data_IF_612303768421
#
_entry.id   IF_612303768421
#
_cell.length_a   1.000
_cell.length_b   1.000
_cell.length_c   1.000
_cell.angle_alpha   90.00
_cell.angle_beta   90.00
_cell.angle_gamma   90.00
#
_symmetry.space_group_name_H-M   'P 1'
#
loop_
_entity.id
_entity.type
_entity.pdbx_description
1 polymer ?
#
# COMPACT_ATOMS: atom_id res chain seq x y z
N UNK A 1 -26.63 41.37 28.34
CA UNK A 1 -27.23 39.58 27.67
C UNK A 1 -26.30 39.54 27.05
N UNK A 2 -26.00 37.77 27.16
CA UNK A 2 -25.36 37.39 26.63
C UNK A 2 -24.48 37.81 25.27
N UNK A 3 -22.83 37.94 25.34
CA UNK A 3 -22.44 37.76 24.36
C UNK A 3 -21.71 36.34 23.58
N UNK A 4 -22.66 35.65 22.30
CA UNK A 4 -22.66 34.60 21.75
C UNK A 4 -20.98 34.28 21.61
N UNK A 5 -20.29 33.85 22.51
CA UNK A 5 -18.67 32.75 21.80
C UNK A 5 -19.30 31.99 20.47
N UNK A 6 -18.91 32.18 19.55
CA UNK A 6 -19.19 30.77 18.12
C UNK A 6 -17.64 30.47 18.48
N UNK A 7 -18.13 29.08 19.49
CA UNK A 7 -16.89 28.18 19.82
C UNK A 7 -16.37 27.91 18.12
N UNK A 8 -15.60 28.22 17.56
CA UNK A 8 -14.85 27.73 16.20
C UNK A 8 -14.42 26.43 16.14
N UNK A 9 -14.83 25.21 15.61
CA UNK A 9 -14.71 23.97 15.70
C UNK A 9 -13.04 23.60 15.59
N UNK A 10 -12.38 23.06 16.52
CA UNK A 10 -10.70 23.12 15.74
C UNK A 10 -10.59 22.03 14.75
N UNK A 11 -10.30 22.20 13.47
CA UNK A 11 -10.43 21.69 12.09
C UNK A 11 -9.41 21.59 11.74
N UNK A 12 -8.58 20.50 12.51
CA UNK A 12 -7.35 19.81 12.07
C UNK A 12 -6.94 19.51 10.08
N UNK A 13 -6.14 20.85 9.25
CA UNK A 13 -6.29 20.07 7.81
C UNK A 13 -5.56 18.80 7.69
N UNK A 14 -5.71 17.71 7.85
CA UNK A 14 -4.75 16.39 7.62
C UNK A 14 -4.03 16.37 6.18
N UNK A 15 -2.58 16.81 5.96
CA UNK A 15 -2.28 16.89 4.91
C UNK A 15 -2.12 14.93 4.82
N UNK A 16 -2.19 14.75 3.34
CA UNK A 16 -2.38 13.18 2.76
C UNK A 16 -0.37 12.91 2.60
N UNK A 17 0.02 12.71 3.52
CA UNK A 17 1.45 11.65 3.70
C UNK A 17 1.32 10.85 2.23
N UNK A 18 1.01 10.80 1.16
CA UNK A 18 1.25 9.41 0.30
C UNK A 18 2.26 8.84 0.29
N UNK A 19 2.69 8.60 1.37
CA UNK A 19 3.63 7.26 1.58
C UNK A 19 2.85 6.06 0.35
N UNK A 20 2.46 6.57 -0.52
CA UNK A 20 2.85 5.69 -1.96
C UNK A 20 3.39 4.85 -2.30
N UNK A 21 3.97 3.35 -2.29
CA UNK A 21 5.51 2.88 -3.15
C UNK A 21 5.37 2.72 -3.99
N UNK A 22 5.95 3.59 -4.73
CA UNK A 22 7.09 3.60 -6.22
C UNK A 22 8.33 3.14 -5.80
N UNK A 23 8.35 1.48 -6.35
CA UNK A 23 9.76 1.02 -6.10
C UNK A 23 10.51 1.47 -7.20
N UNK A 24 11.87 1.02 -7.23
CA UNK A 24 12.98 0.43 -8.77
C UNK A 24 13.28 -0.74 -8.33
N UNK A 25 13.75 -1.60 -9.26
CA UNK A 25 14.80 -3.00 -9.24
C UNK A 25 15.52 -2.69 -8.06
N UNK A 26 14.78 -3.92 -6.80
CA UNK A 26 15.72 -4.51 -5.62
C UNK A 26 15.09 -3.74 -4.45
N UNK A 27 13.99 -2.75 -4.73
CA UNK A 27 13.88 -1.92 -3.31
C UNK A 27 12.69 -2.98 -2.66
N UNK A 28 12.54 -2.65 -1.67
CA UNK A 28 12.04 -3.85 -0.53
C UNK A 28 11.29 -2.59 0.70
N UNK A 29 9.95 -3.59 1.13
CA UNK A 29 9.34 -2.84 2.03
C UNK A 29 9.07 -4.20 2.76
N UNK A 30 8.98 -3.67 4.54
CA UNK A 30 8.37 -4.65 5.16
C UNK A 30 8.00 -4.20 6.30
N UNK A 31 7.02 -5.09 7.04
CA UNK A 31 6.02 -4.61 7.69
C UNK A 31 5.10 -5.52 8.02
N UNK A 32 3.92 -5.18 9.18
CA UNK A 32 2.91 -6.05 9.55
C UNK A 32 1.32 -5.29 8.35
N UNK A 33 0.99 -5.87 7.64
CA UNK A 33 0.15 -6.00 6.89
C UNK A 33 -1.39 -5.05 7.73
N UNK A 34 -1.98 -4.36 7.28
CA UNK A 34 -2.91 -3.92 8.00
C UNK A 34 -4.44 -3.80 7.29
N UNK A 35 -4.23 -3.43 5.90
CA UNK A 35 -5.25 -3.33 4.88
C UNK A 35 -5.25 -4.40 3.38
N UNK A 36 -6.31 -4.54 3.21
CA UNK A 36 -6.43 -5.36 2.16
C UNK A 36 -8.03 -4.40 1.83
N UNK A 37 -7.86 -3.69 0.66
CA UNK A 37 -8.97 -3.01 -0.08
C UNK A 37 -9.13 -3.55 -1.93
N UNK A 38 -10.25 -4.31 -2.11
CA UNK A 38 -10.43 -4.74 -3.55
C UNK A 38 -11.14 -3.69 -4.20
N UNK A 39 -11.14 -3.70 -5.56
CA UNK A 39 -11.96 -2.83 -6.59
C UNK A 39 -11.87 -1.29 -6.11
N UNK A 40 -10.47 -1.07 -5.75
CA UNK A 40 -10.66 0.35 -5.55
C UNK A 40 -10.29 1.14 -6.48
N UNK A 41 -11.03 2.39 -6.94
CA UNK A 41 -11.26 3.15 -7.65
C UNK A 41 -11.47 3.35 -9.13
N UNK A 42 -11.62 3.83 -10.23
CA UNK A 42 -11.56 3.87 -11.94
C UNK A 42 -11.14 2.25 -12.28
N UNK A 43 -10.06 2.18 -12.15
CA UNK A 43 -9.83 0.69 -12.31
C UNK A 43 -9.37 -0.64 -11.73
N UNK A 44 -10.55 -0.17 -10.58
CA UNK A 44 -10.86 -1.88 -9.75
C UNK A 44 -9.17 -2.82 -9.17
N UNK A 45 -8.50 -1.56 -8.88
CA UNK A 45 -7.22 -1.96 -8.39
C UNK A 45 -7.33 -2.62 -7.12
N UNK A 46 -6.23 -3.27 -6.69
CA UNK A 46 -6.35 -3.83 -5.12
C UNK A 46 -5.35 -2.71 -4.72
N UNK A 47 -5.32 -2.73 -3.40
CA UNK A 47 -4.69 -1.78 -2.52
C UNK A 47 -4.31 -2.19 -0.88
N UNK A 48 -2.89 -2.60 -1.13
CA UNK A 48 -2.46 -3.05 0.22
C UNK A 48 -1.80 -1.75 1.40
N UNK A 49 -2.04 -2.37 2.59
CA UNK A 49 -1.66 -1.26 3.57
C UNK A 49 -0.50 -1.57 4.36
N UNK A 50 0.74 -1.48 4.08
CA UNK A 50 1.81 -2.05 5.50
C UNK A 50 2.26 -1.11 6.43
N UNK A 51 2.37 -0.93 7.81
CA UNK A 51 2.92 -0.56 8.90
C UNK A 51 4.26 -0.85 9.12
N UNK A 52 5.38 -0.01 8.52
CA UNK A 52 6.86 -0.16 8.99
C UNK A 52 7.10 -0.01 10.43
N UNK A 53 8.65 -0.70 10.57
CA UNK A 53 9.09 -0.51 11.97
C UNK A 53 8.89 0.71 12.56
N UNK A 54 8.36 1.82 12.08
CA UNK A 54 8.64 3.36 12.02
C UNK A 54 7.10 3.95 12.18
N UNK A 55 6.45 3.09 12.48
CA UNK A 55 4.73 2.99 12.31
C UNK A 55 4.15 4.30 11.06
N UNK A 56 5.12 3.97 10.06
CA UNK A 56 4.61 4.43 8.94
C UNK A 56 3.89 3.83 8.37
N UNK A 57 2.24 4.17 7.84
CA UNK A 57 1.35 3.35 7.11
C UNK A 57 1.96 3.38 5.62
N UNK A 58 2.29 2.96 4.62
CA UNK A 58 2.60 2.27 3.18
C UNK A 58 1.72 1.79 2.44
N UNK A 59 1.08 2.87 1.65
CA UNK A 59 0.32 2.04 0.12
C UNK A 59 0.90 1.70 -0.66
N UNK A 60 0.57 0.37 -1.13
CA UNK A 60 1.11 -0.54 -2.03
C UNK A 60 -0.25 -0.59 -3.31
N UNK A 61 0.11 -0.16 -4.62
CA UNK A 61 -0.91 -0.80 -5.47
C UNK A 61 -0.58 -1.79 -5.45
N UNK A 62 -1.90 -2.77 -6.37
CA UNK A 62 -1.92 -4.28 -6.34
C UNK A 62 -1.26 -4.04 -8.02
N UNK A 63 -0.73 -5.18 -8.14
CA UNK A 63 -0.46 -5.55 -9.80
C UNK A 63 -0.82 -7.33 -10.03
N UNK A 64 -1.16 -7.67 -11.13
CA UNK A 64 -1.46 -9.23 -11.38
C UNK A 64 -0.65 -10.24 -10.66
N UNK A 65 0.67 -10.33 -10.71
CA UNK A 65 1.32 -10.82 -9.53
C UNK A 65 1.46 -10.91 -8.22
N UNK A 66 1.80 -9.46 -7.48
CA UNK A 66 1.78 -8.89 -6.39
C UNK A 66 -0.40 -9.67 -6.01
N UNK A 67 -1.07 -9.47 -6.26
CA UNK A 67 -2.38 -9.84 -5.98
C UNK A 67 -2.33 -11.06 -5.96
N UNK A 68 -1.57 -11.80 -6.81
CA UNK A 68 -1.97 -13.28 -6.74
C UNK A 68 -1.16 -13.96 -5.00
N UNK A 69 0.31 -13.46 -5.30
CA UNK A 69 0.89 -13.57 -4.12
C UNK A 69 0.16 -12.89 -2.70
N UNK A 70 -0.50 -12.01 -2.58
CA UNK A 70 -1.50 -11.50 -1.50
C UNK A 70 -2.57 -12.39 -1.22
N UNK A 71 -2.69 -12.97 -1.91
CA UNK A 71 -4.13 -13.91 -1.92
C UNK A 71 -4.34 -14.76 -0.58
N UNK A 72 -2.60 -15.39 -0.27
CA UNK A 72 -2.23 -16.44 0.88
C UNK A 72 -2.06 -15.57 2.04
N UNK A 73 -1.74 -13.93 1.89
CA UNK A 73 -1.55 -13.48 3.39
C UNK A 73 -2.77 -12.70 3.96
N UNK A 74 -2.83 -12.98 5.25
CA UNK A 74 -3.39 -12.31 6.56
C UNK A 74 -3.40 -11.21 6.81
N UNK A 75 -4.56 -10.13 7.51
CA UNK A 75 -4.00 -8.95 8.19
C UNK A 75 -3.47 -9.49 9.15
N UNK A 76 -2.58 -8.91 9.42
CA UNK A 76 -1.42 -9.01 10.56
C UNK A 76 -0.71 -9.66 10.39
N UNK A 77 0.23 -10.36 9.26
CA UNK A 77 1.32 -11.28 8.76
C UNK A 77 2.25 -9.93 8.98
N UNK A 78 3.32 -10.29 9.33
CA UNK A 78 4.48 -9.34 8.84
C UNK A 78 5.01 -9.94 7.77
N UNK A 79 5.09 -8.96 6.83
CA UNK A 79 5.28 -9.61 5.13
C UNK A 79 6.75 -8.61 4.69
N UNK A 80 7.19 -9.10 3.95
CA UNK A 80 8.15 -8.61 3.30
C UNK A 80 7.83 -8.55 1.38
N UNK A 81 7.97 -7.26 0.74
CA UNK A 81 7.34 -7.38 -0.63
C UNK A 81 8.97 -6.47 -1.43
N UNK A 82 9.25 -7.61 -2.08
CA UNK A 82 10.48 -6.85 -2.87
C UNK A 82 10.24 -6.43 -4.30
N UNK A 83 10.35 -5.55 -5.15
CA UNK A 83 10.31 -5.28 -6.36
C UNK A 83 11.38 -6.21 -7.33
N UNK A 84 11.13 -6.91 -8.42
CA UNK A 84 12.22 -7.81 -8.93
C UNK A 84 12.06 -6.91 -10.41
N UNK A 85 11.57 -6.12 -10.92
CA UNK A 85 11.73 -5.11 -12.11
C UNK A 85 10.40 -5.82 -13.13
N UNK A 86 11.05 -6.03 -14.78
CA UNK A 86 9.63 -5.97 -15.28
C UNK A 86 9.58 -7.40 -16.13
N UNK A 87 9.41 -8.08 -16.13
CA UNK A 87 9.31 -9.13 -17.38
C UNK A 87 8.52 -8.46 -18.65
N UNK A 88 9.44 -8.73 -19.65
CA UNK A 88 8.93 -8.73 -21.02
C UNK A 88 8.26 -10.01 -21.59
N UNK A 89 6.86 -10.24 -21.94
CA UNK A 89 6.15 -11.53 -22.44
C UNK A 89 6.18 -11.36 -23.61
N UNK A 90 6.60 -10.17 -24.53
CA UNK A 90 6.48 -10.35 -26.05
C UNK A 90 5.51 -9.42 -26.10
N UNK A 91 5.00 -9.02 -27.71
CA UNK A 91 4.04 -8.41 -28.14
C UNK A 91 3.67 -7.05 -27.23
N UNK A 92 4.52 -6.08 -26.85
CA UNK A 92 4.64 -5.22 -26.26
C UNK A 92 3.74 -5.28 -24.64
N UNK A 93 3.91 -6.95 -24.27
CA UNK A 93 3.44 -6.92 -22.69
C UNK A 93 4.34 -6.94 -21.97
N UNK A 94 4.48 -6.15 -20.49
CA UNK A 94 5.12 -6.08 -19.36
C UNK A 94 5.04 -7.05 -18.32
N UNK A 95 5.57 -7.40 -17.46
CA UNK A 95 4.40 -7.86 -16.10
C UNK A 95 5.46 -7.62 -15.62
N UNK A 96 5.01 -6.81 -14.02
CA UNK A 96 5.69 -6.43 -12.63
C UNK A 96 6.07 -7.72 -11.60
N UNK A 97 7.26 -7.65 -12.01
CA UNK A 97 7.79 -8.92 -10.72
C UNK A 97 8.12 -8.57 -9.45
N UNK A 98 7.44 -9.65 -8.37
CA UNK A 98 7.03 -9.20 -6.69
C UNK A 98 7.77 -11.01 -5.90
N UNK A 99 8.73 -10.38 -5.00
CA UNK A 99 9.02 -11.60 -4.21
C UNK A 99 8.20 -11.03 -3.11
N UNK A 100 7.38 -12.08 -2.44
CA UNK A 100 7.15 -11.67 -1.10
C UNK A 100 6.94 -12.98 -0.07
N UNK A 101 7.57 -12.71 1.19
CA UNK A 101 7.87 -13.07 2.17
C UNK A 101 7.23 -13.04 3.34
N UNK A 102 6.69 -13.63 3.82
CA UNK A 102 6.14 -13.80 5.40
C UNK A 102 6.67 -14.19 6.59
N UNK A 103 6.73 -13.61 7.73
CA UNK A 103 7.95 -13.70 8.95
C UNK A 103 7.42 -14.78 9.67
N UNK A 104 7.00 -16.34 9.89
CA UNK A 104 7.16 -17.30 10.88
C UNK A 104 7.29 -16.45 12.73
#
# INVERSE_FOLDING_TARGET
>A
MIQLIKKEENWRRIKPKSNVWCPKKGDKIEGVLKEKKENIGQFNANQYVVCDKNDELIIIWGKTQLDQLMQEINIDDYIRIIYNGILNLGDNKQMQLYTLDIKD
#
